data_IF_165457296508
#
_entry.id   IF_165457296508
#
_cell.length_a   1.000
_cell.length_b   1.000
_cell.length_c   1.000
_cell.angle_alpha   90.00
_cell.angle_beta   90.00
_cell.angle_gamma   90.00
#
_symmetry.space_group_name_H-M   'P 1'
#
loop_
_entity.id
_entity.type
_entity.pdbx_description
1 polymer ?
#
# COMPACT_ATOMS: atom_id res chain seq x y z
N UNK A 1 6.26 -6.09 7.49
CA UNK A 1 6.30 -6.18 6.44
C UNK A 1 6.71 -4.84 5.19
N UNK A 2 7.60 -5.03 4.22
CA UNK A 2 7.94 -3.96 3.46
C UNK A 2 7.49 -4.10 1.90
N UNK A 3 6.38 -3.36 1.53
CA UNK A 3 5.74 -3.65 0.21
C UNK A 3 6.15 -2.43 -0.90
N UNK A 4 6.17 -2.39 -1.91
CA UNK A 4 6.78 -1.44 -3.12
C UNK A 4 4.91 -1.33 -3.40
N UNK A 5 4.78 -0.33 -3.43
CA UNK A 5 3.15 0.26 -4.15
C UNK A 5 3.47 1.28 -4.97
N UNK A 6 2.92 0.76 -6.09
CA UNK A 6 2.56 2.25 -7.55
C UNK A 6 1.33 2.55 -7.58
N UNK A 7 0.89 3.77 -7.46
CA UNK A 7 -0.16 4.54 -7.65
C UNK A 7 -0.20 5.95 -8.81
N UNK A 8 -1.38 6.28 -9.07
CA UNK A 8 -1.13 7.48 -10.11
C UNK A 8 -1.51 8.68 -9.16
N UNK A 9 -0.44 9.53 -9.63
CA UNK A 9 -0.56 10.92 -8.62
C UNK A 9 -0.33 12.35 -9.81
N UNK A 10 -1.92 12.92 -9.95
CA UNK A 10 -1.73 13.85 -11.06
C UNK A 10 -1.78 13.41 -12.44
N UNK A 11 -1.88 12.26 -13.03
CA UNK A 11 -1.58 11.43 -14.08
C UNK A 11 -0.40 10.68 -14.01
N UNK A 12 0.52 11.08 -13.22
CA UNK A 12 1.91 10.23 -13.15
C UNK A 12 2.03 9.00 -12.43
N UNK A 13 3.10 8.29 -12.26
CA UNK A 13 3.28 7.25 -11.58
C UNK A 13 4.06 7.28 -10.23
N UNK A 14 3.36 7.46 -8.68
CA UNK A 14 4.66 7.65 -7.77
C UNK A 14 4.56 6.07 -7.30
N UNK A 15 5.78 5.66 -6.61
CA UNK A 15 6.49 4.77 -6.38
C UNK A 15 6.33 5.10 -4.71
N UNK A 16 5.85 4.32 -4.32
CA UNK A 16 6.29 4.33 -2.55
C UNK A 16 6.73 2.77 -1.87
N UNK A 17 7.53 3.06 -1.05
CA UNK A 17 7.56 2.02 0.00
C UNK A 17 7.17 1.88 1.03
N UNK A 18 6.61 0.80 1.83
CA UNK A 18 5.43 0.76 2.40
C UNK A 18 5.70 -0.25 3.61
N UNK A 19 5.62 0.25 4.76
CA UNK A 19 6.28 -0.44 5.98
C UNK A 19 4.83 -0.31 5.89
N UNK A 20 4.19 -2.18 6.34
CA UNK A 20 3.29 -2.69 6.68
C UNK A 20 3.56 -2.74 8.69
N UNK A 21 3.20 -2.09 9.43
CA UNK A 21 3.34 -1.99 11.08
C UNK A 21 2.16 -3.31 11.40
N UNK A 22 0.87 -3.10 10.85
CA UNK A 22 0.00 -4.21 11.43
C UNK A 22 -1.29 -4.22 10.51
N UNK A 23 -2.48 -4.74 10.45
CA UNK A 23 -3.24 -5.21 9.58
C UNK A 23 -4.23 -3.73 9.10
N UNK A 24 -4.04 -2.99 9.84
CA UNK A 24 -5.13 -1.92 9.68
C UNK A 24 -3.79 -0.32 9.89
N UNK A 25 -2.74 -0.65 9.87
CA UNK A 25 -1.74 0.80 9.90
C UNK A 25 -0.32 0.74 9.46
N UNK A 26 -0.22 1.43 7.74
CA UNK A 26 1.06 1.32 7.06
C UNK A 26 1.33 2.61 6.80
N UNK A 27 3.08 3.11 6.99
CA UNK A 27 3.43 3.82 6.61
C UNK A 27 4.33 4.09 5.23
N UNK A 28 3.96 4.83 4.35
CA UNK A 28 4.03 4.92 2.85
C UNK A 28 5.13 6.11 3.00
N UNK A 29 6.15 5.32 2.23
CA UNK A 29 7.22 6.62 1.83
C UNK A 29 7.40 6.83 0.26
N UNK A 30 7.95 7.97 -0.30
CA UNK A 30 7.90 7.92 -1.88
C UNK A 30 9.43 7.78 -1.77
N UNK A 31 9.06 6.59 -3.17
CA UNK A 31 10.44 6.23 -3.13
C UNK A 31 11.57 6.78 -4.60
N UNK A 32 9.89 6.98 -5.44
CA UNK A 32 10.42 7.49 -7.15
C UNK A 32 8.78 8.21 -7.39
N UNK A 33 9.09 9.50 -8.13
CA UNK A 33 8.09 9.82 -9.24
C UNK A 33 8.39 10.43 -10.18
N UNK A 34 7.54 9.47 -11.44
CA UNK A 34 7.94 9.96 -12.86
C UNK A 34 7.03 11.24 -13.59
N UNK A 35 6.64 11.98 -12.36
CA UNK A 35 5.78 13.12 -13.06
C UNK A 35 6.97 14.75 -13.14
N UNK A 36 6.13 15.60 -12.60
CA UNK A 36 6.81 16.84 -12.63
C UNK A 36 7.07 17.25 -11.32
N UNK A 37 8.91 17.35 -10.99
CA UNK A 37 8.83 17.85 -9.90
C UNK A 37 8.43 19.39 -9.00
N UNK A 38 7.85 19.77 -9.93
CA UNK A 38 7.13 21.02 -8.58
C UNK A 38 5.45 20.60 -8.20
N UNK A 39 5.11 19.31 -8.92
CA UNK A 39 3.67 18.68 -8.59
C UNK A 39 4.00 17.86 -7.33
N UNK A 40 5.13 17.61 -6.54
CA UNK A 40 5.35 16.28 -6.00
C UNK A 40 4.44 15.80 -4.98
N UNK A 41 4.31 14.41 -4.86
CA UNK A 41 3.28 13.68 -4.07
C UNK A 41 3.68 13.66 -2.80
N UNK A 42 3.35 13.50 -1.75
CA UNK A 42 3.54 13.74 -0.72
C UNK A 42 4.52 12.57 0.04
N UNK A 43 5.91 13.13 0.41
CA UNK A 43 6.59 12.14 0.60
C UNK A 43 6.35 11.20 1.63
N UNK A 44 5.90 11.57 2.87
CA UNK A 44 5.37 10.55 3.54
C UNK A 44 4.08 10.64 4.08
N UNK A 45 3.27 9.28 3.99
CA UNK A 45 1.72 9.17 4.11
C UNK A 45 1.79 8.00 5.42
N UNK A 46 0.94 8.44 6.38
CA UNK A 46 0.11 7.31 7.23
C UNK A 46 -0.95 7.18 7.21
N UNK A 47 -1.06 5.79 6.80
CA UNK A 47 -2.83 5.35 6.52
C UNK A 47 -2.46 4.39 7.52
N UNK A 48 -4.41 4.63 7.98
CA UNK A 48 -5.25 3.68 8.97
C UNK A 48 -5.91 2.84 7.96
N UNK A 49 -6.26 1.80 8.08
CA UNK A 49 -7.53 0.77 7.73
C UNK A 49 -8.78 1.40 8.55
N UNK A 50 -10.06 1.95 7.80
CA UNK A 50 -11.14 2.35 8.55
C UNK A 50 -12.06 1.81 7.94
N UNK A 51 -12.94 0.36 8.46
CA UNK A 51 -13.44 -0.67 8.08
C UNK A 51 -12.90 -0.88 6.54
N UNK A 52 -13.75 -0.28 5.19
CA UNK A 52 -13.51 -0.97 4.10
C UNK A 52 -12.14 0.04 3.31
N UNK A 53 -11.90 1.13 3.91
CA UNK A 53 -11.75 2.61 3.43
C UNK A 53 -10.12 2.64 4.23
N UNK A 54 -9.17 3.21 3.70
CA UNK A 54 -7.31 3.99 3.74
C UNK A 54 -7.63 4.82 4.05
N UNK A 55 -8.01 6.02 5.12
CA UNK A 55 -7.52 6.97 5.43
C UNK A 55 -6.27 7.23 5.72
N UNK A 56 -5.68 8.75 5.45
CA UNK A 56 -4.96 8.92 6.04
C UNK A 56 -5.24 11.04 6.43
N UNK A 57 -4.60 11.97 7.07
CA UNK A 57 -4.66 13.06 7.54
C UNK A 57 -4.37 14.17 6.71
N UNK A 58 -2.74 13.26 5.87
CA UNK A 58 -1.79 14.13 5.16
C UNK A 58 -2.35 14.22 3.71
N UNK A 59 -3.40 13.50 3.66
CA UNK A 59 -3.63 12.97 1.83
C UNK A 59 -4.82 13.07 1.47
N UNK A 60 -5.28 13.01 0.35
CA UNK A 60 -6.90 12.85 -0.05
C UNK A 60 -7.27 11.35 0.17
N UNK A 61 -8.37 11.09 0.14
CA UNK A 61 -9.10 9.90 0.18
C UNK A 61 -8.91 8.86 -0.64
N UNK A 62 -8.51 9.81 -1.99
CA UNK A 62 -8.93 8.50 -3.30
C UNK A 62 -7.06 8.31 -3.35
N UNK A 63 -6.43 8.76 -2.92
CA UNK A 63 -5.04 8.28 -3.09
C UNK A 63 -4.73 7.73 -1.46
N UNK A 64 -5.06 7.96 -0.64
CA UNK A 64 -5.10 6.71 0.15
C UNK A 64 -5.34 5.54 0.01
N UNK A 65 -7.05 5.51 -0.61
CA UNK A 65 -7.50 4.31 -0.75
C UNK A 65 -6.67 3.70 -1.83
N UNK A 66 -6.03 4.30 -2.95
CA UNK A 66 -5.50 3.67 -3.54
C UNK A 66 -4.02 2.70 -3.73
N UNK A 67 -3.25 3.44 -2.57
CA UNK A 67 -2.57 3.56 -1.65
C UNK A 67 -2.37 1.91 -0.51
N UNK A 68 -3.79 2.10 0.08
CA UNK A 68 -4.08 0.85 1.03
C UNK A 68 -4.48 -0.45 0.02
N UNK A 69 -5.46 0.08 -1.00
CA UNK A 69 -5.99 -0.90 -1.88
C UNK A 69 -4.63 -2.02 -2.51
N UNK A 70 -3.29 -1.21 -3.01
CA UNK A 70 -2.26 -1.38 -3.51
C UNK A 70 -1.60 -2.23 -2.49
N UNK A 71 -1.61 -1.70 -1.30
CA UNK A 71 -0.74 -3.07 -0.63
C UNK A 71 -1.70 -4.21 0.22
N UNK A 72 -2.95 -3.84 0.14
CA UNK A 72 -3.47 -5.34 0.33
C UNK A 72 -3.20 -6.63 -0.19
N UNK A 73 -3.76 -5.85 -1.87
CA UNK A 73 -2.86 -6.62 -3.09
C UNK A 73 -1.81 -7.62 -2.94
N UNK A 74 -0.85 -6.58 -2.44
CA UNK A 74 0.58 -7.19 -2.51
C UNK A 74 1.04 -8.25 -0.89
N UNK A 75 0.22 -7.80 0.31
CA UNK A 75 0.31 -8.18 1.53
C UNK A 75 -0.76 -9.81 1.25
N UNK A 76 -1.62 -9.66 0.30
CA UNK A 76 -2.80 -10.36 0.53
C UNK A 76 -1.93 -11.90 0.09
N UNK A 77 -1.07 -11.95 -1.03
CA UNK A 77 -0.14 -13.38 -0.85
C UNK A 77 0.54 -13.68 0.01
N UNK A 78 0.66 -13.25 0.81
CA UNK A 78 1.80 -13.31 2.21
C UNK A 78 0.83 -13.19 3.72
N UNK A 79 -0.18 -12.78 3.63
CA UNK A 79 -1.03 -12.91 4.79
C UNK A 79 -2.21 -14.44 4.51
N UNK A 80 -2.93 -14.87 3.51
CA UNK A 80 -3.18 -16.17 3.39
C UNK A 80 -2.08 -17.39 3.41
N UNK A 81 -1.30 -16.84 3.29
CA UNK A 81 0.36 -17.92 2.88
C UNK A 81 0.56 -18.84 4.45
N UNK A 82 -0.01 -17.72 5.43
CA UNK A 82 0.11 -19.15 6.78
C UNK A 82 -1.46 -19.87 6.81
N UNK A 83 -2.15 -20.14 5.93
CA UNK A 83 -3.08 -21.03 6.20
C UNK A 83 -2.80 -22.25 5.26
N UNK A 84 -1.99 -22.32 4.53
CA UNK A 84 -1.55 -23.70 3.81
C UNK A 84 -0.23 -24.74 3.97
N UNK A 85 -0.45 -24.93 5.70
CA UNK A 85 -0.10 -25.81 6.69
C UNK A 85 -1.40 -27.13 6.26
N UNK A 86 -0.89 -28.18 5.10
CA UNK A 86 -2.11 -29.09 5.30
C UNK A 86 -1.89 -29.94 4.17
N UNK A 87 -1.04 -31.06 4.00
CA UNK A 87 -1.01 -32.35 3.56
C UNK A 87 -1.42 -32.50 2.40
N UNK A 88 -0.60 -33.73 1.40
CA UNK A 88 -0.90 -34.51 0.33
C UNK A 88 -1.53 -35.71 1.34
N UNK A 89 -2.49 -36.50 0.36
CA UNK A 89 -2.01 -37.60 -0.40
C UNK A 89 -1.96 -37.27 -1.86
N UNK A 90 -1.26 -38.36 -2.55
CA UNK A 90 -1.02 -38.28 -3.65
C UNK A 90 -2.14 -39.25 -3.93
N UNK A 91 -2.96 -39.45 -5.23
CA UNK A 91 -3.44 -40.39 -5.57
C UNK A 91 -3.00 -40.76 -7.22
#
# INVERSE_FOLDING_TARGET
MEVTAAVLYGGHLAHYDVQVENSRECLAQLSSFNGNPSQLPPRTIKLRKEGRHWISNDVDNRLSDDLGYAVELKAKPILEGRRREGGHPAE
#
